data_IF_670022175642
#
_entry.id   IF_670022175642
#
_cell.length_a   1.000
_cell.length_b   1.000
_cell.length_c   1.000
_cell.angle_alpha   90.00
_cell.angle_beta   90.00
_cell.angle_gamma   90.00
#
_symmetry.space_group_name_H-M   'P 1'
#
loop_
_entity.id
_entity.type
_entity.pdbx_description
1 polymer ?
#
# COMPACT_ATOMS: atom_id res chain seq x y z
N UNK A 1 26.22 -11.70 -25.66
CA UNK A 1 24.92 -11.98 -25.70
C UNK A 1 24.65 -11.10 -24.79
N UNK A 2 23.86 -9.82 -25.55
CA UNK A 2 23.01 -8.99 -24.57
C UNK A 2 21.56 -9.81 -24.58
N UNK A 3 21.64 -10.29 -23.66
CA UNK A 3 20.29 -11.09 -22.33
C UNK A 3 19.06 -9.55 -22.31
N UNK A 4 18.06 -9.95 -23.60
CA UNK A 4 17.16 -9.17 -23.60
C UNK A 4 16.75 -8.49 -22.41
N UNK A 5 16.91 -7.33 -21.67
CA UNK A 5 16.37 -6.75 -20.26
C UNK A 5 14.54 -7.59 -20.25
N UNK A 6 14.57 -8.32 -19.62
CA UNK A 6 12.94 -8.72 -19.35
C UNK A 6 12.32 -7.59 -18.56
N UNK A 7 11.41 -6.99 -19.44
CA UNK A 7 10.60 -5.59 -18.54
C UNK A 7 9.34 -6.56 -18.02
N UNK A 8 8.81 -6.27 -16.44
CA UNK A 8 8.09 -6.40 -15.76
C UNK A 8 6.89 -6.43 -16.57
N UNK A 9 6.35 -7.48 -16.52
CA UNK A 9 4.73 -7.76 -17.80
C UNK A 9 3.70 -7.59 -16.34
N UNK A 10 2.41 -6.99 -17.15
CA UNK A 10 0.91 -6.87 -16.64
C UNK A 10 1.10 -8.07 -15.41
N UNK A 11 0.83 -9.15 -15.50
CA UNK A 11 0.90 -10.20 -14.54
C UNK A 11 1.82 -9.89 -13.58
N UNK A 12 3.05 -9.68 -13.46
CA UNK A 12 4.28 -9.36 -12.65
C UNK A 12 3.71 -8.38 -11.74
N UNK A 13 3.27 -7.16 -12.50
CA UNK A 13 2.88 -6.19 -12.12
C UNK A 13 1.60 -6.34 -10.70
N UNK A 14 0.73 -7.16 -11.34
CA UNK A 14 -0.78 -7.67 -10.40
C UNK A 14 -0.18 -7.58 -9.39
N UNK A 15 0.75 -9.30 -9.31
CA UNK A 15 1.03 -10.21 -8.35
C UNK A 15 1.79 -9.23 -7.13
N UNK A 16 2.39 -8.56 -7.80
CA UNK A 16 3.75 -7.23 -6.97
C UNK A 16 2.78 -5.90 -6.18
N UNK A 17 1.84 -5.39 -6.42
CA UNK A 17 0.22 -4.90 -6.53
C UNK A 17 -0.38 -5.66 -4.96
N UNK A 18 -0.35 -7.08 -5.53
CA UNK A 18 -1.02 -7.44 -4.20
C UNK A 18 -0.15 -7.73 -2.85
N UNK A 19 1.14 -8.04 -3.19
CA UNK A 19 1.98 -8.32 -2.55
C UNK A 19 2.53 -6.62 -1.96
N UNK A 20 2.36 -6.00 -2.12
CA UNK A 20 2.43 -4.46 -2.33
C UNK A 20 1.61 -4.21 -0.61
N UNK A 21 -0.14 -4.20 -1.01
CA UNK A 21 -0.89 -3.99 -0.60
C UNK A 21 -1.12 -4.88 0.92
N UNK A 22 -1.03 -6.19 0.66
CA UNK A 22 -1.03 -7.29 1.66
C UNK A 22 -0.16 -6.56 2.69
N UNK A 23 1.20 -6.52 2.59
CA UNK A 23 2.23 -5.47 3.02
C UNK A 23 1.83 -4.24 4.18
N UNK A 24 1.47 -3.51 3.54
CA UNK A 24 0.85 -2.01 3.64
C UNK A 24 -0.17 -2.43 4.85
N UNK A 25 -1.06 -3.43 4.76
CA UNK A 25 -2.33 -3.82 5.36
C UNK A 25 -1.66 -4.13 6.89
N UNK A 26 -1.39 -5.32 6.54
CA UNK A 26 0.08 -6.15 7.71
C UNK A 26 0.52 -4.82 8.27
N UNK A 27 1.49 -4.19 8.01
CA UNK A 27 1.91 -3.13 8.47
C UNK A 27 0.87 -1.92 9.51
N UNK A 28 -0.02 -1.51 8.97
CA UNK A 28 -1.06 -0.71 9.27
C UNK A 28 -1.64 -1.53 10.71
N UNK A 29 -2.24 -2.94 10.21
CA UNK A 29 -2.52 -3.90 11.60
C UNK A 29 -1.29 -3.53 12.86
N UNK A 30 0.07 -3.74 12.71
CA UNK A 30 0.59 -3.86 13.29
C UNK A 30 0.89 -2.51 14.23
N UNK A 31 0.72 -1.46 13.65
CA UNK A 31 1.00 -0.24 14.10
C UNK A 31 -0.20 0.25 15.05
N UNK A 32 -1.61 0.25 14.61
CA UNK A 32 -2.82 0.44 15.17
C UNK A 32 -2.79 -0.58 15.95
N UNK A 33 -2.11 -2.08 16.62
CA UNK A 33 -2.51 -2.56 17.72
C UNK A 33 -0.98 -2.28 18.32
N UNK A 34 -0.36 -1.97 18.07
CA UNK A 34 0.65 -1.20 18.89
C UNK A 34 0.40 -0.29 19.53
N UNK A 35 -0.62 0.80 18.52
CA UNK A 35 -0.74 2.24 19.49
C UNK A 35 -1.89 1.67 20.47
N UNK A 36 -3.17 0.39 20.00
CA UNK A 36 -3.79 0.34 21.58
C UNK A 36 -3.34 -0.62 22.16
N UNK A 37 -1.83 -0.85 22.64
CA UNK A 37 -1.29 -1.60 23.38
C UNK A 37 -0.84 -0.54 24.63
N UNK A 38 -0.15 0.51 23.68
CA UNK A 38 0.31 1.40 24.59
C UNK A 38 -0.53 2.64 25.25
N UNK A 39 -1.48 3.00 24.24
CA UNK A 39 -3.10 3.58 24.85
C UNK A 39 -3.41 3.42 26.03
N UNK A 40 -3.23 2.35 26.78
CA UNK A 40 -4.33 1.62 27.51
C UNK A 40 -3.47 1.44 28.22
N UNK A 41 -3.34 2.61 29.66
CA UNK A 41 -2.95 2.21 31.01
C UNK A 41 -4.06 2.20 31.91
N UNK A 42 -4.94 1.72 30.91
CA UNK A 42 -6.86 1.24 31.97
C UNK A 42 -6.77 0.27 31.49
N UNK A 43 -6.67 -1.33 31.39
CA UNK A 43 -7.24 -2.28 32.44
C UNK A 43 -8.39 -3.07 31.53
N UNK A 44 -8.21 -3.11 30.08
CA UNK A 44 -9.69 -3.77 29.19
C UNK A 44 -8.46 -4.59 28.05
N UNK A 45 -7.66 -5.98 28.61
CA UNK A 45 -7.77 -6.46 27.57
C UNK A 45 -8.64 -7.51 26.62
N UNK A 46 -9.49 -7.66 27.08
CA UNK A 46 -10.88 -8.25 26.43
C UNK A 46 -10.88 -6.64 25.45
N UNK A 47 -10.98 -6.28 25.41
CA UNK A 47 -11.88 -5.25 24.22
C UNK A 47 -10.04 -4.68 23.37
N UNK A 48 -9.14 -4.60 23.65
CA UNK A 48 -7.78 -4.82 22.72
C UNK A 48 -8.07 -5.78 21.51
N UNK A 49 -8.07 -7.19 22.03
CA UNK A 49 -8.62 -8.67 21.35
C UNK A 49 -9.66 -8.45 20.85
N UNK A 50 -10.77 -7.58 21.17
CA UNK A 50 -12.35 -7.74 20.32
C UNK A 50 -11.64 -6.64 19.49
N UNK A 51 -11.66 -5.69 19.69
CA UNK A 51 -10.80 -4.68 18.57
C UNK A 51 -9.82 -5.14 17.55
N UNK A 52 -8.97 -6.10 17.55
CA UNK A 52 -7.64 -7.01 16.87
C UNK A 52 -8.74 -7.61 16.09
N UNK A 53 -9.10 -8.79 16.63
CA UNK A 53 -10.42 -9.43 15.92
C UNK A 53 -11.26 -9.29 14.91
N UNK A 54 -11.82 -7.76 15.19
CA UNK A 54 -12.87 -6.84 14.43
C UNK A 54 -11.96 -6.52 13.26
N UNK A 55 -10.94 -5.93 13.70
CA UNK A 55 -10.23 -5.40 12.19
C UNK A 55 -9.54 -6.07 11.57
N UNK A 56 -8.97 -7.92 12.03
CA UNK A 56 -8.94 -9.10 11.52
C UNK A 56 -10.03 -9.49 10.03
N UNK A 57 -10.87 -9.51 11.39
CA UNK A 57 -11.94 -10.78 10.39
C UNK A 57 -12.31 -9.83 9.41
N UNK A 58 -12.90 -8.24 10.15
CA UNK A 58 -14.04 -7.62 8.88
C UNK A 58 -12.79 -6.89 8.11
N UNK A 59 -11.75 -6.26 8.75
CA UNK A 59 -10.97 -5.86 7.60
C UNK A 59 -10.05 -6.50 6.99
N UNK A 60 -9.90 -7.56 7.06
CA UNK A 60 -9.38 -8.38 6.38
C UNK A 60 -9.72 -8.62 5.02
N UNK A 61 -11.09 -8.94 5.36
CA UNK A 61 -12.36 -9.56 3.83
C UNK A 61 -12.73 -8.20 2.85
N UNK A 62 -12.34 -7.05 3.64
CA UNK A 62 -12.57 -5.81 2.82
C UNK A 62 -11.49 -5.65 2.71
N UNK A 63 -10.33 -5.65 3.16
CA UNK A 63 -9.01 -5.49 2.55
C UNK A 63 -8.35 -6.45 1.27
N UNK A 64 -8.97 -7.56 1.77
CA UNK A 64 -8.76 -8.47 0.65
C UNK A 64 -9.36 -8.01 -0.73
N UNK A 65 -11.10 -7.65 -0.81
CA UNK A 65 -11.61 -7.45 -1.97
C UNK A 65 -11.40 -5.67 -2.35
N UNK A 66 -10.48 -5.01 -1.71
CA UNK A 66 -10.12 -4.10 -2.27
C UNK A 66 -8.68 -4.14 -2.81
N UNK A 67 -7.64 -5.16 -2.55
CA UNK A 67 -6.95 -5.50 -3.39
C UNK A 67 -6.70 -6.04 -4.55
N UNK A 68 -7.79 -6.78 -4.41
CA UNK A 68 -8.38 -7.36 -5.79
C UNK A 68 -8.54 -6.57 -7.18
N UNK A 69 -9.85 -5.95 -6.27
CA UNK A 69 -10.35 -5.19 -7.22
C UNK A 69 -10.43 -3.97 -7.55
N UNK A 70 -9.26 -3.13 -6.76
CA UNK A 70 -9.10 -1.96 -6.47
C UNK A 70 -7.86 -1.67 -6.75
N UNK A 71 -6.78 -2.16 -6.00
CA UNK A 71 -5.42 -1.65 -5.54
C UNK A 71 -4.38 -2.73 -6.80
N UNK A 72 -4.80 -3.96 -6.95
CA UNK A 72 -3.98 -5.13 -7.88
C UNK A 72 -4.20 -4.25 -9.58
N UNK A 73 -5.35 -4.06 -9.69
CA UNK A 73 -5.54 -3.30 -11.06
C UNK A 73 -4.78 -1.80 -10.96
N UNK A 74 -5.28 -1.24 -10.39
CA UNK A 74 -4.60 -0.04 -10.69
C UNK A 74 -3.34 0.18 -10.15
N UNK A 75 -2.12 -0.28 -9.19
CA UNK A 75 -0.91 -0.78 -9.26
C UNK A 75 -0.75 -1.31 -10.65
N UNK A 76 -1.00 -2.14 -11.21
CA UNK A 76 -0.49 -2.86 -12.33
C UNK A 76 -0.78 -1.78 -13.68
N UNK A 77 -1.72 -0.91 -13.43
CA UNK A 77 -1.88 -0.07 -14.61
C UNK A 77 -0.88 1.03 -14.50
N UNK A 78 -0.42 1.83 -13.23
CA UNK A 78 0.35 2.77 -12.73
C UNK A 78 1.86 2.20 -13.30
N UNK A 79 1.72 0.65 -12.65
CA UNK A 79 3.22 -0.07 -13.46
C UNK A 79 3.48 -0.16 -14.23
N UNK A 80 2.82 -0.27 -15.01
CA UNK A 80 2.81 -0.62 -16.78
C UNK A 80 3.35 0.83 -17.19
N UNK A 81 2.51 1.78 -16.87
CA UNK A 81 3.06 3.28 -17.62
C UNK A 81 3.96 3.71 -16.78
N UNK A 82 4.73 4.01 -15.60
CA UNK A 82 5.65 4.18 -15.21
C UNK A 82 6.94 3.21 -16.32
N UNK A 83 6.91 1.36 -16.04
CA UNK A 83 7.82 0.93 -16.94
C UNK A 83 7.87 0.98 -18.13
N UNK A 84 7.25 1.75 -18.81
CA UNK A 84 7.11 2.27 -20.17
C UNK A 84 7.54 3.44 -20.63
N UNK A 85 6.88 4.56 -19.81
CA UNK A 85 7.27 5.87 -19.83
C UNK A 85 8.53 6.39 -19.44
N UNK A 86 9.21 5.89 -18.85
CA UNK A 86 10.47 6.44 -18.13
C UNK A 86 11.27 4.98 -17.83
N UNK A 87 12.97 5.49 -17.86
CA UNK A 87 14.15 4.60 -17.99
C UNK A 87 13.95 3.97 -16.93
N UNK A 88 14.73 2.56 -16.34
CA UNK A 88 14.53 1.72 -15.92
C UNK A 88 15.12 1.92 -14.76
N UNK A 89 14.92 2.31 -13.40
CA UNK A 89 15.05 2.74 -12.27
C UNK A 89 14.73 2.21 -10.49
N UNK A 90 15.86 1.97 -9.41
CA UNK A 90 14.92 1.57 -8.45
C UNK A 90 13.60 2.33 -7.77
N UNK A 91 13.17 3.61 -7.96
CA UNK A 91 12.84 4.91 -7.89
C UNK A 91 11.08 4.27 -8.92
N UNK A 92 10.85 2.99 -9.26
CA UNK A 92 9.63 3.12 -10.35
C UNK A 92 8.81 2.62 -9.41
N UNK A 93 9.01 1.46 -8.47
CA UNK A 93 8.53 0.78 -7.41
C UNK A 93 8.02 1.61 -6.25
N UNK A 94 8.92 2.62 -5.58
CA UNK A 94 8.56 3.94 -4.87
C UNK A 94 7.95 4.57 -4.95
N UNK A 95 7.49 5.21 -6.20
CA UNK A 95 6.69 5.84 -6.99
C UNK A 95 5.30 5.23 -7.76
N UNK A 96 5.46 4.19 -8.30
CA UNK A 96 3.91 3.37 -8.27
C UNK A 96 3.44 3.45 -6.70
N UNK A 97 4.12 2.96 -5.34
CA UNK A 97 3.04 2.77 -4.58
C UNK A 97 2.51 4.17 -3.88
N UNK A 98 3.06 5.25 -4.00
CA UNK A 98 2.98 6.36 -4.18
C UNK A 98 1.79 7.19 -4.34
N UNK A 99 1.57 6.98 -6.11
CA UNK A 99 0.67 7.12 -6.93
C UNK A 99 -0.62 6.16 -6.46
N UNK A 100 -0.22 5.50 -6.38
CA UNK A 100 -1.55 3.96 -5.93
C UNK A 100 -2.21 4.50 -4.30
N UNK A 101 -1.11 4.86 -3.57
CA UNK A 101 -1.60 5.47 -2.35
C UNK A 101 -2.57 6.67 -2.73
N UNK A 102 -1.67 8.04 -3.40
CA UNK A 102 -2.88 8.71 -3.34
C UNK A 102 -4.30 8.95 -3.87
N UNK A 103 -3.98 7.97 -5.10
CA UNK A 103 -4.81 7.96 -6.14
C UNK A 103 -6.32 7.31 -4.67
N UNK A 104 -5.88 6.20 -4.11
CA UNK A 104 -6.84 5.76 -2.91
C UNK A 104 -7.05 6.78 -2.19
N UNK A 105 -6.53 7.72 -1.51
CA UNK A 105 -6.17 8.52 -0.56
C UNK A 105 -7.63 9.69 -1.10
N UNK A 106 -7.34 10.34 -2.29
CA UNK A 106 -7.67 11.40 -3.07
C UNK A 106 -9.40 10.73 -3.25
N UNK A 107 -9.44 9.54 -3.80
CA UNK A 107 -10.95 8.60 -3.57
C UNK A 107 -11.82 8.51 -2.60
N UNK A 108 -10.92 8.49 -1.13
CA UNK A 108 -11.50 8.69 -0.21
C UNK A 108 -11.44 9.59 0.12
N UNK A 109 -10.83 10.81 0.12
CA UNK A 109 -11.39 12.32 0.24
C UNK A 109 -12.63 12.46 -0.44
N UNK A 110 -12.63 12.10 -1.61
CA UNK A 110 -13.63 12.72 -2.40
C UNK A 110 -15.41 11.64 -1.90
N UNK A 111 -15.07 10.58 -1.46
CA UNK A 111 -16.01 10.11 -1.05
C UNK A 111 -16.41 10.56 0.30
N UNK A 112 -15.92 10.24 1.14
CA UNK A 112 -15.96 11.07 2.85
C UNK A 112 -16.16 12.65 2.57
N UNK A 113 -15.62 13.49 1.70
CA UNK A 113 -15.39 15.02 1.84
C UNK A 113 -16.88 15.74 1.71
N UNK A 114 -17.92 15.01 1.40
CA UNK A 114 -19.42 14.51 1.67
C UNK A 114 -19.81 15.11 2.61
N UNK A 115 -19.27 14.65 3.60
CA UNK A 115 -19.46 15.16 5.73
C UNK A 115 -18.25 16.07 5.56
N UNK A 116 -18.56 17.25 6.23
CA UNK A 116 -17.69 18.28 6.06
C UNK A 116 -16.56 18.01 7.41
N UNK A 117 -15.59 17.27 6.25
CA UNK A 117 -13.84 17.33 7.44
C UNK A 117 -13.51 18.43 7.53
N UNK A 118 -13.62 19.26 8.63
CA UNK A 118 -12.81 20.35 8.88
C UNK A 118 -10.90 19.82 8.99
N UNK A 119 -10.19 20.46 7.70
CA UNK A 119 -9.07 20.42 7.56
C UNK A 119 -8.17 20.26 8.43
N UNK A 120 -8.14 19.63 9.99
CA UNK A 120 -7.21 19.91 10.61
C UNK A 120 -5.71 19.65 10.51
N UNK A 121 -4.62 20.08 10.73
CA UNK A 121 -3.17 19.89 10.70
C UNK A 121 -2.94 18.61 10.94
N UNK A 122 -3.26 17.59 11.80
CA UNK A 122 -3.69 16.27 12.22
C UNK A 122 -4.05 15.48 10.88
N UNK A 123 -5.02 16.04 9.95
CA UNK A 123 -5.19 14.67 9.11
C UNK A 123 -3.86 14.84 7.83
N UNK A 124 -3.50 15.55 7.65
CA UNK A 124 -2.48 15.65 6.69
C UNK A 124 -1.44 14.29 7.34
N UNK A 125 -0.59 14.63 8.58
CA UNK A 125 0.16 13.54 9.02
C UNK A 125 -0.33 12.49 9.01
N UNK A 126 -1.72 11.69 8.88
CA UNK A 126 -2.67 10.68 8.71
C UNK A 126 -2.27 10.14 7.26
N UNK A 127 -2.53 11.22 6.46
CA UNK A 127 -2.72 10.74 5.40
C UNK A 127 -1.28 10.34 5.03
N UNK A 128 0.12 11.29 5.52
CA UNK A 128 1.30 10.95 4.90
C UNK A 128 1.51 9.31 5.29
N UNK A 129 0.90 8.41 6.38
CA UNK A 129 1.70 7.44 6.24
C UNK A 129 1.26 6.50 5.60
N UNK A 130 0.25 6.58 5.14
CA UNK A 130 -0.61 5.42 4.24
C UNK A 130 0.59 5.31 2.56
N UNK A 131 0.94 5.99 2.75
CA UNK A 131 2.10 6.88 1.31
C UNK A 131 3.30 6.53 1.48
N UNK A 132 3.85 6.72 2.67
CA UNK A 132 5.59 6.44 2.72
C UNK A 132 5.12 4.82 2.97
N UNK A 133 4.24 3.98 3.67
CA UNK A 133 4.33 2.89 3.59
C UNK A 133 4.17 1.85 2.06
N UNK A 134 3.42 2.47 1.48
CA UNK A 134 3.13 2.26 0.32
C UNK A 134 4.58 2.28 -0.64
N UNK A 135 5.25 3.60 -0.44
CA UNK A 135 6.54 3.87 -0.80
C UNK A 135 7.47 2.54 -0.82
N UNK A 136 7.74 2.55 0.65
CA UNK A 136 8.80 0.86 1.33
C UNK A 136 8.37 -0.06 0.74
N UNK A 137 6.99 -0.65 0.82
CA UNK A 137 6.20 -1.41 -0.17
C UNK A 137 6.60 -1.72 -1.73
N UNK A 138 6.94 -0.75 -2.03
CA UNK A 138 6.54 -0.42 -3.50
C UNK A 138 8.62 -0.81 -3.72
N UNK A 139 9.24 -0.60 -3.21
CA UNK A 139 10.44 -0.61 -2.89
C UNK A 139 11.07 -1.67 -2.71
N UNK A 140 10.69 -3.07 -1.59
CA UNK A 140 10.89 -4.05 -1.22
C UNK A 140 10.12 -4.81 -2.67
N UNK A 141 8.80 -4.97 -3.00
CA UNK A 141 8.57 -5.63 -4.07
C UNK A 141 9.24 -5.33 -5.46
N UNK A 142 9.32 -4.36 -5.39
CA UNK A 142 10.13 -3.75 -6.65
C UNK A 142 11.96 -4.78 -6.82
N UNK A 143 12.70 -4.96 -5.54
CA UNK A 143 13.60 -5.38 -5.41
C UNK A 143 13.50 -6.80 -5.10
N UNK A 144 12.77 -7.10 -3.96
CA UNK A 144 12.65 -8.54 -3.63
C UNK A 144 12.09 -9.58 -4.95
N UNK A 145 10.80 -9.42 -5.15
CA UNK A 145 9.64 -9.80 -5.96
C UNK A 145 9.95 -9.49 -7.58
N UNK A 146 10.04 -8.29 -7.54
CA UNK A 146 10.25 -8.27 -9.84
C UNK A 146 11.82 -8.32 -9.73
N UNK A 147 12.65 -8.12 -9.18
CA UNK A 147 14.37 -8.02 -9.58
C UNK A 147 14.51 -7.16 -10.46
N UNK A 148 13.88 -6.12 -10.20
CA UNK A 148 14.14 -4.71 -10.91
C UNK A 148 14.53 -3.77 -10.72
N UNK A 149 15.25 -3.02 -11.33
CA UNK A 149 15.69 -3.56 -12.68
C UNK A 149 17.35 -4.13 -12.82
N UNK A 150 17.48 -5.00 -11.75
CA UNK A 150 18.51 -5.66 -11.18
C UNK A 150 19.23 -6.49 -11.99
N UNK A 151 18.27 -7.12 -13.38
CA UNK A 151 18.90 -8.22 -13.67
C UNK A 151 18.92 -7.45 -15.31
N UNK A 152 19.67 -6.40 -14.90
CA UNK A 152 20.75 -5.56 -16.00
C UNK A 152 22.44 -5.64 -15.68
N UNK A 153 22.36 -6.10 -14.72
CA UNK A 153 24.02 -6.03 -14.19
C UNK A 153 23.94 -7.88 -14.37
#
# INVERSE_FOLDING_TARGET
MTQAVKRPQATELYFASLIATAMVYAAGILIFSALSFFGQQTGGWGAVLSSIIFAIFFGTIAATAIAFLITGPLGTGIGLAIVRLTPAGRWQGPVTGALVAIALEAFTVLVVAQERMEWEGGNAVMLAIPIILAMIAGAIVQQRVLRWPEQLR
#
